data_IF_563936162028
#
_entry.id   IF_563936162028
#
_cell.length_a   1.000
_cell.length_b   1.000
_cell.length_c   1.000
_cell.angle_alpha   90.00
_cell.angle_beta   90.00
_cell.angle_gamma   90.00
#
_symmetry.space_group_name_H-M   'P 1'
#
loop_
_entity.id
_entity.type
_entity.pdbx_description
1 polymer ?
#
# COMPACT_ATOMS: atom_id res chain seq x y z
N UNK A 1 4.85 -8.46 -10.43
CA UNK A 1 4.93 -7.70 -9.70
C UNK A 1 4.41 -7.98 -8.30
N UNK A 2 4.99 -7.59 -7.20
CA UNK A 2 5.14 -7.80 -5.88
C UNK A 2 3.77 -7.24 -5.22
N UNK A 3 3.11 -6.28 -5.92
CA UNK A 3 2.30 -5.19 -5.17
C UNK A 3 0.60 -5.94 -5.58
N UNK A 4 0.76 -6.79 -6.96
CA UNK A 4 -0.39 -7.21 -7.43
C UNK A 4 0.06 -8.80 -6.90
N UNK A 5 0.71 -9.09 -6.87
CA UNK A 5 0.42 -10.71 -5.70
C UNK A 5 -0.13 -10.12 -4.39
N UNK A 6 0.52 -8.90 -3.65
CA UNK A 6 -0.29 -8.47 -2.53
C UNK A 6 -1.95 -8.09 -2.34
N UNK A 7 -1.77 -7.51 -3.68
CA UNK A 7 -3.41 -7.38 -3.95
C UNK A 7 -4.43 -8.23 -4.26
N UNK A 8 -3.77 -9.51 -4.46
CA UNK A 8 -4.58 -10.90 -4.11
C UNK A 8 -4.67 -11.55 -2.84
N UNK A 9 -4.38 -10.93 -1.87
CA UNK A 9 -4.08 -11.98 -0.62
C UNK A 9 -5.72 -11.67 0.05
N UNK A 10 -5.87 -12.74 0.68
CA UNK A 10 -7.26 -12.28 2.00
C UNK A 10 -7.00 -12.16 2.91
N UNK A 11 -8.05 -11.36 3.40
CA UNK A 11 -7.66 -10.83 4.95
C UNK A 11 -6.76 -9.95 5.09
N UNK A 12 -6.62 -9.10 4.14
CA UNK A 12 -6.08 -7.26 4.41
C UNK A 12 -6.85 -6.32 5.24
N UNK A 13 -6.19 -5.65 5.87
CA UNK A 13 -7.21 -4.50 6.64
C UNK A 13 -7.25 -3.26 5.58
N UNK A 14 -8.25 -3.16 4.91
CA UNK A 14 -8.83 -2.88 3.94
C UNK A 14 -8.13 -1.11 4.71
N UNK A 15 -7.69 -0.56 5.29
CA UNK A 15 -7.50 1.14 6.06
C UNK A 15 -5.64 1.23 6.24
N UNK A 16 -4.95 -0.15 6.56
CA UNK A 16 -3.61 -0.77 6.63
C UNK A 16 -3.29 -1.97 6.31
N UNK A 17 -2.99 -1.96 4.98
CA UNK A 17 -2.80 -3.30 4.03
C UNK A 17 -1.62 -3.82 4.37
N UNK A 18 -0.04 -3.45 4.62
CA UNK A 18 0.69 -3.18 5.21
C UNK A 18 1.54 -2.96 6.54
N UNK A 19 1.79 -4.02 7.06
CA UNK A 19 2.58 -3.80 8.63
C UNK A 19 3.93 -3.71 8.14
N UNK A 20 4.48 -2.41 8.35
CA UNK A 20 5.53 -1.11 8.71
C UNK A 20 6.60 -2.39 9.21
N UNK A 21 7.43 -3.30 7.97
CA UNK A 21 9.34 -3.26 8.38
C UNK A 21 9.87 -2.27 8.46
N UNK A 22 10.19 -1.11 7.30
CA UNK A 22 11.24 -0.33 7.40
C UNK A 22 10.10 1.34 7.54
N UNK A 23 10.98 2.06 8.26
CA UNK A 23 10.19 3.52 8.45
C UNK A 23 9.95 4.25 6.97
N UNK A 24 11.01 3.68 6.13
CA UNK A 24 10.43 3.92 4.78
C UNK A 24 8.89 4.15 3.96
N UNK A 25 8.20 2.70 3.92
CA UNK A 25 6.89 2.64 4.26
C UNK A 25 5.76 3.74 4.70
N UNK A 26 6.19 4.21 5.88
CA UNK A 26 5.82 4.69 6.60
C UNK A 26 5.69 6.19 6.41
N UNK A 27 7.17 6.83 6.06
CA UNK A 27 7.45 7.84 5.60
C UNK A 27 6.77 8.34 4.25
N UNK A 28 6.81 7.30 3.44
CA UNK A 28 6.79 8.17 1.76
C UNK A 28 4.99 7.72 2.04
N UNK A 29 4.20 6.69 1.94
CA UNK A 29 2.83 6.23 1.59
C UNK A 29 2.20 6.10 3.10
N UNK A 30 2.82 6.48 4.62
CA UNK A 30 1.83 6.07 5.35
C UNK A 30 1.25 4.87 5.40
N UNK A 31 -0.13 4.70 5.69
CA UNK A 31 -1.02 3.56 5.61
C UNK A 31 -1.43 3.57 4.36
N UNK A 32 -1.58 2.09 3.45
CA UNK A 32 -1.72 1.92 2.03
C UNK A 32 -3.61 1.12 2.49
N UNK A 33 -4.43 1.48 1.65
CA UNK A 33 -5.30 1.10 1.55
C UNK A 33 -6.00 0.18 0.58
N UNK A 34 -6.71 -0.49 0.91
CA UNK A 34 -7.44 -1.45 -0.12
C UNK A 34 -8.95 -1.27 -0.80
N UNK A 35 -8.95 -1.18 -2.11
CA UNK A 35 -10.38 -0.98 -2.35
C UNK A 35 -10.79 -2.22 -2.58
N UNK A 36 -12.07 -2.58 -3.19
CA UNK A 36 -12.83 -3.52 -3.45
C UNK A 36 -12.52 -4.21 -4.84
N UNK A 37 -12.63 -5.63 -5.55
CA UNK A 37 -12.38 -5.37 -6.84
C UNK A 37 -13.45 -5.50 -7.20
N UNK A 38 -12.82 -4.48 -8.80
CA UNK A 38 -13.62 -4.24 -9.62
C UNK A 38 -13.13 -4.79 -10.71
N UNK A 39 -13.85 -5.07 -12.14
CA UNK A 39 -13.78 -5.35 -12.94
C UNK A 39 -12.92 -4.20 -13.77
N UNK A 40 -11.61 -4.43 -14.51
CA UNK A 40 -11.07 -3.33 -15.27
C UNK A 40 -11.68 -2.88 -16.49
N UNK A 41 -11.60 -1.35 -15.78
CA UNK A 41 -12.67 0.00 -16.54
C UNK A 41 -13.86 0.43 -16.19
N UNK A 42 -14.01 -0.09 -14.71
CA UNK A 42 -14.79 0.09 -14.19
C UNK A 42 -14.98 1.56 -13.86
N UNK A 43 -15.86 2.42 -13.77
CA UNK A 43 -15.98 3.68 -13.22
C UNK A 43 -16.09 4.04 -11.81
N UNK A 44 -16.65 2.49 -11.04
CA UNK A 44 -16.21 2.60 -9.74
C UNK A 44 -14.92 2.47 -9.37
N UNK A 45 -14.35 2.24 -9.56
CA UNK A 45 -12.22 1.77 -9.20
C UNK A 45 -12.46 3.76 -8.81
N UNK A 46 -12.61 4.81 -9.42
CA UNK A 46 -12.32 6.30 -9.06
C UNK A 46 -13.17 6.42 -7.54
N UNK A 47 -14.37 5.98 -7.52
CA UNK A 47 -15.31 6.22 -7.11
C UNK A 47 -14.57 5.55 -5.41
N UNK A 48 -14.14 4.44 -5.77
CA UNK A 48 -13.66 3.67 -4.52
C UNK A 48 -12.74 4.36 -4.11
N UNK A 49 -11.69 5.11 -4.99
CA UNK A 49 -10.46 5.91 -4.46
C UNK A 49 -11.35 7.13 -3.60
N UNK A 50 -11.97 7.91 -4.49
CA UNK A 50 -12.60 9.16 -3.91
C UNK A 50 -13.20 8.74 -2.38
N UNK A 51 -13.90 7.90 -2.07
CA UNK A 51 -14.33 7.70 -1.01
C UNK A 51 -13.31 7.80 0.57
N UNK A 52 -12.16 7.21 0.25
CA UNK A 52 -11.23 7.54 1.42
C UNK A 52 -10.34 8.58 1.30
N UNK A 53 -10.79 9.84 0.59
CA UNK A 53 -10.81 11.29 0.98
C UNK A 53 -9.29 11.52 0.31
N UNK A 54 -9.02 12.79 0.50
CA UNK A 54 -7.80 13.11 0.63
C UNK A 54 -6.64 12.67 1.47
N UNK A 55 -5.37 12.89 1.50
CA UNK A 55 -4.46 12.36 2.19
C UNK A 55 -3.46 11.33 2.15
N UNK A 56 -4.90 10.12 1.44
CA UNK A 56 -3.77 8.99 0.97
C UNK A 56 -3.31 9.01 -0.23
N UNK A 57 -2.18 8.12 -0.71
CA UNK A 57 -1.23 8.20 -1.31
C UNK A 57 -1.07 6.90 -2.04
N UNK A 58 -1.61 6.28 -1.51
CA UNK A 58 -1.56 4.23 -2.19
C UNK A 58 -2.28 3.66 -1.81
N UNK A 59 -2.64 2.86 -2.92
CA UNK A 59 -3.90 1.83 -3.20
C UNK A 59 -3.40 0.75 -3.77
N UNK A 60 -3.97 -0.71 -3.00
CA UNK A 60 -4.24 -1.45 -3.43
C UNK A 60 -5.37 -2.04 -3.99
N UNK A 61 -5.64 -2.29 -5.14
CA UNK A 61 -7.11 -2.22 -6.00
C UNK A 61 -7.01 -4.09 -6.13
N UNK A 62 -8.05 -4.23 -5.11
CA UNK A 62 -7.85 -6.00 -4.76
C UNK A 62 -8.10 -7.02 -6.36
N UNK A 63 -7.43 -7.72 -6.59
CA UNK A 63 -6.67 -8.66 -7.41
C UNK A 63 -6.32 -7.94 -8.11
N UNK A 64 -5.53 -7.01 -8.19
CA UNK A 64 -5.69 -5.90 -9.66
C UNK A 64 -4.18 -5.28 -9.27
N UNK A 65 -4.29 -4.51 -8.88
CA UNK A 65 -2.10 -3.88 -8.48
C UNK A 65 -2.29 -2.76 -7.92
N UNK A 66 -1.77 -1.71 -7.86
CA UNK A 66 -1.19 -0.55 -7.48
C UNK A 66 -1.92 0.49 -7.64
N UNK A 67 -2.18 1.64 -7.41
CA UNK A 67 -2.78 2.98 -7.65
C UNK A 67 -1.55 3.68 -6.93
N UNK A 68 -1.01 4.57 -6.89
CA UNK A 68 -0.28 6.01 -6.03
C UNK A 68 -0.24 7.15 -6.66
N UNK A 69 0.00 7.87 -5.57
CA UNK A 69 0.00 9.65 -5.84
C UNK A 69 1.38 10.33 -5.76
N UNK A 70 1.43 11.62 -5.79
CA UNK A 70 2.23 12.34 -5.33
C UNK A 70 1.90 13.67 -5.94
N UNK A 71 3.22 14.23 -5.34
CA UNK A 71 3.60 16.28 -5.50
C UNK A 71 3.70 15.98 -7.17
N UNK A 72 4.23 15.30 -7.98
CA UNK A 72 4.33 15.24 -9.22
C UNK A 72 4.86 13.97 -9.64
N UNK A 73 5.15 13.53 -11.25
CA UNK A 73 5.66 12.28 -11.94
C UNK A 73 6.46 11.31 -10.88
N UNK A 74 7.99 12.33 -10.50
CA UNK A 74 9.00 11.53 -9.45
C UNK A 74 8.83 11.24 -8.40
N UNK A 75 7.64 11.80 -7.64
CA UNK A 75 7.30 12.05 -6.70
C UNK A 75 6.58 10.16 -6.33
N UNK A 76 5.50 10.44 -7.29
CA UNK A 76 3.99 8.98 -7.78
C UNK A 76 5.31 7.96 -8.45
N UNK A 77 6.42 7.89 -8.88
CA UNK A 77 7.23 6.99 -9.06
C UNK A 77 8.05 6.29 -7.95
N UNK A 78 8.50 7.34 -6.95
CA UNK A 78 9.18 6.82 -6.02
C UNK A 78 8.37 6.09 -5.14
N UNK A 79 6.76 6.47 -5.02
CA UNK A 79 6.17 5.68 -4.08
C UNK A 79 5.41 4.66 -4.87
N UNK A 80 5.73 4.57 -6.18
CA UNK A 80 5.10 3.21 -6.30
C UNK A 80 6.41 2.01 -6.29
N UNK A 81 7.46 2.72 -6.52
CA UNK A 81 8.75 1.83 -6.30
C UNK A 81 8.92 1.37 -4.60
N UNK A 82 8.05 2.36 -3.48
CA UNK A 82 8.59 1.69 -2.49
C UNK A 82 6.94 1.34 -2.25
N UNK A 83 6.53 0.97 -2.42
CA UNK A 83 5.29 0.30 -2.83
C UNK A 83 5.40 -0.82 -2.72
N UNK A 84 6.08 -1.35 -4.42
CA UNK A 84 6.27 -2.69 -4.83
C UNK A 84 7.63 -3.33 -3.83
N UNK A 85 8.79 -2.47 -3.22
CA UNK A 85 9.85 -2.85 -2.34
C UNK A 85 8.84 -3.33 -1.31
N UNK A 86 7.75 -2.66 0.03
CA UNK A 86 7.41 -3.08 1.01
C UNK A 86 6.64 -4.70 0.57
N UNK A 87 6.24 -4.77 -0.28
CA UNK A 87 5.46 -5.65 -0.70
C UNK A 87 6.40 -7.25 -1.09
N UNK A 88 7.19 -6.54 -1.64
CA UNK A 88 8.77 -7.98 -1.65
C UNK A 88 9.02 -8.08 -0.59
N UNK A 89 9.15 -7.24 0.05
CA UNK A 89 9.66 -7.67 2.08
C UNK A 89 8.86 -8.59 2.34
N UNK A 90 7.73 -8.02 2.18
CA UNK A 90 6.75 -9.79 2.81
C UNK A 90 7.17 -10.69 2.42
N UNK A 91 6.95 -10.76 0.84
CA UNK A 91 6.87 -12.15 0.36
C UNK A 91 8.37 -13.02 0.78
N UNK A 92 9.48 -12.17 0.39
CA UNK A 92 10.61 -12.46 1.11
C UNK A 92 10.90 -13.10 2.59
N UNK A 93 10.15 -12.82 3.62
CA UNK A 93 10.25 -12.59 4.72
C UNK A 93 9.59 -13.66 5.18
N UNK A 94 8.22 -13.94 4.13
CA UNK A 94 6.74 -15.11 4.86
C UNK A 94 7.63 -16.57 5.58
N UNK A 95 7.19 -16.78 6.53
CA UNK A 95 7.94 -17.89 7.19
C UNK A 95 8.95 -17.47 8.53
N UNK A 96 9.15 -16.51 8.24
CA UNK A 96 10.24 -15.93 9.22
C UNK A 96 10.00 -15.07 10.43
N UNK A 97 10.53 -15.11 11.14
CA UNK A 97 10.22 -14.32 12.84
C UNK A 97 10.32 -12.53 12.31
N UNK A 98 9.56 -12.04 11.95
CA UNK A 98 10.10 -10.66 11.46
C UNK A 98 9.32 -10.00 12.94
N UNK A 99 10.74 -8.66 13.50
CA UNK A 99 10.77 -7.76 13.97
C UNK A 99 9.58 -6.46 13.10
N UNK A 100 8.83 -6.07 13.40
CA UNK A 100 7.96 -4.88 12.53
C UNK A 100 8.21 -4.00 13.81
N UNK A 101 7.82 -2.78 12.84
CA UNK A 101 7.73 -1.10 13.33
C UNK A 101 7.09 -1.31 15.10
N UNK A 102 6.88 -0.78 16.09
CA UNK A 102 6.30 -0.81 17.32
C UNK A 102 5.55 0.49 16.67
N UNK A 103 3.91 0.48 17.08
CA UNK A 103 3.05 1.86 17.13
C UNK A 103 4.16 3.36 17.73
N UNK A 104 5.20 2.98 18.78
CA UNK A 104 5.55 4.31 19.03
C UNK A 104 6.83 4.69 17.81
N UNK A 105 7.28 3.44 17.46
CA UNK A 105 8.23 3.94 16.37
C UNK A 105 7.54 4.35 15.11
N UNK A 106 6.54 4.24 14.94
CA UNK A 106 5.39 4.69 13.32
C UNK A 106 5.27 6.54 14.25
N UNK A 107 5.12 6.44 15.33
CA UNK A 107 4.69 7.79 15.88
C UNK A 107 5.83 8.85 15.68
N UNK A 108 6.98 8.50 15.80
CA UNK A 108 7.82 9.23 15.93
C UNK A 108 8.32 9.70 14.39
N UNK A 109 7.87 9.25 12.93
CA UNK A 109 7.86 9.29 12.05
C UNK A 109 6.77 10.18 11.76
N UNK A 110 5.91 10.06 11.90
CA UNK A 110 4.92 11.50 11.54
C UNK A 110 4.70 12.81 11.86
#
# INVERSE_FOLDING_TARGET
SYSTAYACLDGLDPMNAIKPMTPYLVMRLGKVIVTPYRKPGSALIADDISKVGAGNKAFLLANHGMVVGGKDMNDALNNAQELEESCKLYFLTKGSNIRYLTDADIKELL
#
